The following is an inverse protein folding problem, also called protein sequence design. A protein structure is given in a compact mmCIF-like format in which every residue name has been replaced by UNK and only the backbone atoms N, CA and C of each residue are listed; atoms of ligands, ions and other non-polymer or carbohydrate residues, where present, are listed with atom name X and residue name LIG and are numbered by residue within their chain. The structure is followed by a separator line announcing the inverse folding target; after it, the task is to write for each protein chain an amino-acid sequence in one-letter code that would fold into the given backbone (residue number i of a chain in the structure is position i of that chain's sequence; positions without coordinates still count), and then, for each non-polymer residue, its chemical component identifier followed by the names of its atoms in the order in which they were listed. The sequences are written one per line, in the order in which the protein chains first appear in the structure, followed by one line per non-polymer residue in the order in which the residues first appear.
data_IF_643509780587
#
_entry.id   IF_643509780587
#
_cell.length_a   1.000
_cell.length_b   1.000
_cell.length_c   1.000
_cell.angle_alpha   90.00
_cell.angle_beta   90.00
_cell.angle_gamma   90.00
#
_symmetry.space_group_name_H-M   'P 1'
#
loop_
_entity.id
_entity.type
_entity.pdbx_description
1 polymer ?
#
# COMPACT_ATOMS: atom_id res chain seq x y z
N UNK A 1 -47.20 1.96 -36.78
CA UNK A 1 -46.23 0.45 -36.65
C UNK A 1 -44.80 1.11 -37.28
N UNK A 2 -44.69 2.54 -37.57
CA UNK A 2 -43.58 2.85 -38.06
C UNK A 2 -42.37 3.26 -36.82
N UNK A 3 -42.62 3.72 -36.01
CA UNK A 3 -41.56 4.53 -34.98
C UNK A 3 -40.65 3.84 -34.22
N UNK A 4 -41.01 2.16 -34.50
CA UNK A 4 -40.45 1.27 -33.08
C UNK A 4 -39.46 1.09 -33.55
N UNK A 5 -38.81 0.80 -35.04
CA UNK A 5 -37.59 0.70 -35.93
C UNK A 5 -36.56 1.70 -36.00
N UNK A 6 -37.00 2.86 -35.62
CA UNK A 6 -36.50 4.10 -35.60
C UNK A 6 -35.81 4.36 -34.26
N UNK A 7 -36.27 3.62 -33.14
CA UNK A 7 -35.85 3.83 -31.52
C UNK A 7 -34.52 2.64 -31.05
N UNK A 8 -34.72 1.82 -31.55
CA UNK A 8 -33.83 0.58 -31.83
C UNK A 8 -32.34 1.22 -32.54
N UNK A 9 -32.67 1.78 -34.02
CA UNK A 9 -31.54 2.33 -34.99
C UNK A 9 -30.55 3.55 -34.13
N UNK A 10 -31.31 4.20 -33.16
CA UNK A 10 -30.29 5.14 -32.30
C UNK A 10 -29.98 4.38 -31.24
N UNK A 11 -30.42 3.65 -30.19
CA UNK A 11 -30.36 2.71 -29.05
C UNK A 11 -28.60 2.05 -29.64
N UNK A 12 -28.73 1.27 -30.88
CA UNK A 12 -27.83 0.76 -31.40
C UNK A 12 -26.09 1.44 -31.67
N UNK A 13 -26.37 2.43 -32.48
CA UNK A 13 -25.45 3.33 -32.95
C UNK A 13 -25.26 4.07 -31.98
N UNK A 14 -25.81 4.48 -30.94
CA UNK A 14 -24.60 4.89 -29.46
C UNK A 14 -24.25 3.74 -28.68
N UNK A 15 -24.49 2.67 -29.02
CA UNK A 15 -23.89 1.70 -28.12
C UNK A 15 -21.86 1.19 -28.73
N UNK A 16 -21.93 1.65 -29.87
CA UNK A 16 -21.07 0.88 -31.13
C UNK A 16 -19.61 2.48 -30.81
N UNK A 17 -20.61 3.57 -30.19
CA UNK A 17 -19.41 4.83 -29.81
C UNK A 17 -18.95 4.71 -28.29
N UNK A 18 -19.41 3.79 -27.79
CA UNK A 18 -18.78 3.43 -26.26
C UNK A 18 -17.84 2.08 -26.27
N UNK A 19 -17.82 1.35 -27.62
CA UNK A 19 -16.67 0.57 -27.53
C UNK A 19 -15.01 1.04 -27.66
N UNK A 20 -15.43 2.93 -27.13
CA UNK A 20 -14.21 3.69 -27.24
C UNK A 20 -13.19 3.83 -25.98
N UNK A 21 -14.07 2.89 -24.88
CA UNK A 21 -13.02 2.76 -23.71
C UNK A 21 -12.20 1.70 -23.91
N UNK A 22 -11.80 0.84 -24.83
CA UNK A 22 -10.78 0.06 -25.24
C UNK A 22 -9.79 -0.16 -26.65
N UNK A 23 -10.38 0.78 -27.23
CA UNK A 23 -9.06 0.79 -28.68
C UNK A 23 -8.92 2.57 -28.87
N UNK A 24 -7.25 2.31 -28.17
CA UNK A 24 -6.73 3.72 -29.01
C UNK A 24 -5.86 4.03 -27.96
N UNK A 25 -4.91 3.39 -27.09
CA UNK A 25 -3.79 4.31 -26.52
C UNK A 25 -2.31 3.32 -27.25
N UNK A 26 -2.92 3.60 -28.65
CA UNK A 26 -1.46 3.40 -29.12
C UNK A 26 -0.78 5.08 -30.05
N UNK A 27 -0.63 5.97 -29.02
CA UNK A 27 0.38 6.85 -29.10
C UNK A 27 0.75 7.66 -27.51
N UNK A 28 1.00 7.21 -27.06
CA UNK A 28 1.56 7.94 -25.91
C UNK A 28 2.83 7.19 -25.40
N UNK A 29 3.97 7.04 -25.89
CA UNK A 29 5.04 6.62 -26.17
C UNK A 29 6.22 7.58 -25.99
N UNK A 30 5.89 8.64 -25.64
CA UNK A 30 6.56 10.11 -25.76
C UNK A 30 6.42 10.85 -24.52
N UNK A 31 7.26 11.05 -23.55
CA UNK A 31 7.12 12.14 -22.50
C UNK A 31 6.35 11.14 -20.78
N UNK A 32 7.52 10.21 -20.57
CA UNK A 32 7.85 9.55 -19.17
C UNK A 32 8.64 8.23 -19.75
N UNK A 33 9.93 8.65 -20.39
CA UNK A 33 11.15 7.56 -20.35
C UNK A 33 11.91 8.59 -19.95
N UNK A 34 12.02 8.40 -18.13
CA UNK A 34 13.05 8.54 -17.10
C UNK A 34 14.18 7.59 -17.72
N UNK A 35 15.34 8.22 -17.52
CA UNK A 35 16.38 7.31 -17.56
C UNK A 35 16.69 6.38 -16.18
N UNK A 36 17.14 4.79 -16.92
CA UNK A 36 17.62 4.35 -15.47
C UNK A 36 18.54 4.87 -14.78
N UNK A 37 19.18 5.62 -14.69
CA UNK A 37 19.88 6.15 -13.80
C UNK A 37 19.64 7.14 -12.45
N UNK A 38 18.69 7.43 -12.49
CA UNK A 38 18.30 8.57 -11.71
C UNK A 38 17.69 7.55 -10.26
N UNK A 39 17.09 5.91 -10.37
CA UNK A 39 17.11 5.44 -9.07
C UNK A 39 18.44 4.97 -8.19
N UNK A 40 18.73 5.39 -7.25
CA UNK A 40 19.46 4.68 -5.96
C UNK A 40 18.95 2.88 -6.28
N UNK A 41 20.69 2.29 -6.17
CA UNK A 41 20.55 0.40 -6.50
C UNK A 41 19.59 0.06 -5.42
N UNK A 42 19.51 0.41 -4.23
CA UNK A 42 18.69 -0.14 -3.19
C UNK A 42 16.71 -0.41 -3.45
N UNK A 43 16.68 1.08 -4.16
CA UNK A 43 15.46 1.03 -4.70
C UNK A 43 15.06 0.18 -5.92
N UNK A 44 16.36 0.21 -6.63
CA UNK A 44 15.95 -1.02 -8.12
C UNK A 44 15.37 -2.23 -7.54
N UNK A 45 16.00 -2.54 -6.46
CA UNK A 45 16.14 -3.84 -6.43
C UNK A 45 14.60 -4.50 -5.76
N UNK A 46 13.83 -3.06 -4.81
CA UNK A 46 12.30 -2.77 -4.31
C UNK A 46 11.59 -2.63 -5.85
N UNK A 47 11.54 -2.66 -7.09
CA UNK A 47 10.64 -2.79 -8.50
C UNK A 47 10.49 -4.43 -8.78
N UNK A 48 11.51 -4.72 -8.80
CA UNK A 48 11.91 -6.16 -9.09
C UNK A 48 11.40 -7.70 -7.93
N UNK A 49 11.14 -7.03 -6.47
CA UNK A 49 9.90 -7.69 -6.20
C UNK A 49 9.02 -7.34 -5.91
N UNK A 50 8.64 -6.49 -6.01
CA UNK A 50 6.77 -6.09 -6.06
C UNK A 50 6.26 -6.47 -7.17
N UNK A 51 6.86 -6.41 -8.48
CA UNK A 51 6.61 -7.16 -9.48
C UNK A 51 6.51 -8.67 -9.78
N UNK A 52 6.82 -9.25 -9.09
CA UNK A 52 6.79 -10.99 -8.48
C UNK A 52 5.81 -11.55 -8.66
N UNK A 53 4.59 -11.94 -9.44
CA UNK A 53 3.86 -12.47 -8.86
C UNK A 53 4.00 -14.27 -8.08
N UNK A 54 3.88 -14.36 -6.75
CA UNK A 54 3.75 -15.80 -5.86
C UNK A 54 2.94 -16.39 -7.34
N UNK A 55 3.53 -17.65 -7.71
CA UNK A 55 3.71 -18.50 -8.80
C UNK A 55 1.91 -18.69 -8.00
N UNK A 56 0.73 -18.65 -8.53
CA UNK A 56 -0.20 -19.39 -8.14
C UNK A 56 -0.32 -21.44 -8.64
N UNK A 57 0.43 -21.62 -8.34
CA UNK A 57 0.94 -23.66 -7.82
C UNK A 57 1.52 -23.79 -6.85
N UNK A 58 0.42 -24.43 -5.63
CA UNK A 58 1.38 -25.45 -5.07
C UNK A 58 -0.15 -26.53 -4.62
N UNK A 59 0.51 -27.23 -6.11
CA UNK A 59 -0.27 -28.73 -5.77
C UNK A 59 0.63 -29.24 -4.49
N UNK A 60 -0.23 -29.66 -3.37
CA UNK A 60 0.16 -30.03 -2.54
C UNK A 60 0.06 -31.71 -3.32
N UNK A 61 1.82 -31.73 -2.45
CA UNK A 61 1.93 -33.40 -2.93
C UNK A 61 1.44 -34.64 -2.01
N UNK A 62 1.16 -34.85 -2.07
CA UNK A 62 0.38 -36.46 -1.74
C UNK A 62 1.71 -37.39 -1.57
N UNK A 63 1.73 -37.57 -0.38
CA UNK A 63 3.14 -38.85 -0.02
C UNK A 63 4.21 -38.64 0.33
N UNK A 64 4.80 -38.81 1.42
CA UNK A 64 6.07 -38.49 2.04
C UNK A 64 7.16 -39.63 1.32
N UNK A 65 8.37 -39.70 1.38
CA UNK A 65 8.89 -40.63 0.87
C UNK A 65 9.64 -41.28 2.28
N UNK A 66 9.91 -42.12 2.11
CA UNK A 66 10.64 -43.09 3.67
C UNK A 66 12.08 -42.48 3.87
N UNK A 67 12.13 -43.29 5.42
CA UNK A 67 13.17 -42.99 6.24
C UNK A 67 14.52 -43.91 5.86
N UNK A 68 15.51 -43.01 5.55
CA UNK A 68 17.09 -43.83 6.06
C UNK A 68 17.72 -43.51 6.94
N UNK A 69 18.36 -43.69 7.96
CA UNK A 69 18.36 -43.54 9.38
C UNK A 69 19.55 -42.84 9.79
N UNK A 70 20.09 -42.48 11.10
CA UNK A 70 21.17 -42.77 11.74
C UNK A 70 22.45 -41.39 11.64
N UNK A 71 23.00 -41.29 13.13
CA UNK A 71 22.95 -41.63 14.21
C UNK A 71 23.06 -40.03 15.19
N UNK A 72 22.30 -40.85 16.46
CA UNK A 72 22.62 -40.12 17.89
C UNK A 72 24.03 -40.21 18.34
N UNK A 73 24.28 -39.03 19.67
CA UNK A 73 24.64 -39.15 20.81
C UNK A 73 25.38 -37.27 21.29
N UNK A 74 25.48 -37.54 22.59
CA UNK A 74 24.54 -37.63 23.63
C UNK A 74 24.40 -36.14 24.68
N UNK A 75 23.74 -36.43 25.15
CA UNK A 75 23.50 -35.79 26.83
C UNK A 75 23.28 -34.48 27.02
N UNK A 76 22.81 -33.79 27.19
CA UNK A 76 21.98 -33.35 28.61
C UNK A 76 22.27 -32.08 29.49
N UNK A 77 21.67 -31.19 29.39
CA UNK A 77 20.90 -30.47 30.67
C UNK A 77 19.68 -30.05 30.31
N UNK A 78 18.84 -31.19 31.58
CA UNK A 78 17.91 -30.92 31.79
C UNK A 78 17.40 -29.62 32.65
N UNK A 79 16.92 -28.01 32.35
CA UNK A 79 16.24 -27.70 32.85
C UNK A 79 14.91 -27.56 32.36
N UNK A 80 13.89 -27.97 33.36
CA UNK A 80 12.74 -27.41 33.55
C UNK A 80 12.65 -25.67 33.86
N UNK A 81 11.98 -25.31 32.82
CA UNK A 81 11.46 -24.05 34.11
C UNK A 81 9.59 -23.61 33.92
N UNK A 82 9.40 -23.90 35.00
CA UNK A 82 8.30 -23.54 35.60
C UNK A 82 7.45 -22.43 35.37
N UNK A 83 6.23 -22.68 34.66
CA UNK A 83 5.58 -21.21 34.36
C UNK A 83 4.87 -20.38 35.96
N UNK A 84 5.77 -19.75 36.07
CA UNK A 84 5.24 -19.82 37.33
C UNK A 84 4.93 -17.83 37.45
N UNK A 85 3.12 -17.51 37.19
CA UNK A 85 2.41 -16.55 37.40
C UNK A 85 2.48 -16.17 39.15
N UNK A 86 3.24 -14.76 39.05
CA UNK A 86 3.62 -14.01 40.51
C UNK A 86 3.82 -12.56 40.20
N UNK A 87 2.59 -11.79 38.96
CA UNK A 87 3.10 -10.27 39.17
C UNK A 87 2.83 -9.87 40.48
N UNK A 88 3.57 -9.74 41.61
CA UNK A 88 3.07 -8.93 42.61
C UNK A 88 3.90 -7.21 42.13
N UNK A 89 2.34 -6.84 42.77
CA UNK A 89 2.38 -5.27 42.73
C UNK A 89 3.48 -4.44 43.45
N UNK A 90 4.17 -4.17 42.81
CA UNK A 90 5.03 -3.14 43.33
C UNK A 90 4.58 -1.50 43.00
N UNK A 91 4.18 -0.94 44.07
CA UNK A 91 3.77 0.34 44.74
C UNK A 91 5.53 1.44 43.98
N UNK A 92 5.13 1.97 42.96
CA UNK A 92 6.29 2.90 42.76
C UNK A 92 4.94 4.48 42.77
N UNK A 93 5.45 5.13 44.18
CA UNK A 93 4.92 6.53 44.46
C UNK A 93 5.62 7.52 43.71
N UNK A 94 5.05 8.03 42.68
CA UNK A 94 6.12 8.95 41.78
C UNK A 94 5.06 10.60 41.87
N UNK A 95 5.25 11.09 42.58
CA UNK A 95 4.30 12.36 42.54
C UNK A 95 4.81 12.93 41.25
N UNK A 96 4.17 12.86 40.16
CA UNK A 96 3.93 13.78 39.42
C UNK A 96 2.62 14.50 39.07
N UNK A 97 3.04 15.98 39.96
CA UNK A 97 1.77 17.20 39.83
C UNK A 97 1.96 16.99 38.41
N UNK A 98 1.27 16.67 37.57
CA UNK A 98 0.68 17.16 36.01
C UNK A 98 -0.40 17.64 36.46
N UNK A 99 -0.49 18.98 36.04
CA UNK A 99 -1.29 19.79 35.49
C UNK A 99 -2.20 19.20 34.49
N UNK A 100 -3.06 18.42 34.38
CA UNK A 100 -4.13 17.77 33.39
C UNK A 100 -4.80 19.56 33.19
N UNK A 101 -4.08 20.49 31.96
CA UNK A 101 -5.35 21.12 31.45
C UNK A 101 -6.02 20.69 30.76
N UNK A 102 -7.36 20.40 31.63
CA UNK A 102 -8.55 19.90 30.82
C UNK A 102 -9.28 20.83 29.43
N UNK A 103 -8.07 20.35 28.29
CA UNK A 103 -8.53 20.40 26.57
C UNK A 103 -10.24 20.14 26.82
N UNK A 104 -11.29 21.03 26.38
CA UNK A 104 -12.33 20.95 26.73
C UNK A 104 -12.54 20.01 25.24
N UNK A 105 -12.93 18.74 25.09
CA UNK A 105 -13.47 18.43 24.01
C UNK A 105 -14.85 18.96 23.16
N UNK A 106 -14.19 20.17 22.24
CA UNK A 106 -15.47 20.28 21.33
C UNK A 106 -16.03 19.11 20.57
N UNK A 107 -16.98 18.97 20.98
CA UNK A 107 -17.39 17.34 20.12
C UNK A 107 -17.63 18.10 18.64
N UNK A 108 -16.66 17.70 17.47
CA UNK A 108 -17.02 18.68 16.36
C UNK A 108 -17.67 17.45 15.24
N UNK A 109 -18.89 17.38 15.37
CA UNK A 109 -20.06 16.87 14.78
C UNK A 109 -19.22 16.42 12.61
N UNK A 110 -17.78 15.65 13.01
CA UNK A 110 -17.52 15.61 11.62
C UNK A 110 -17.22 14.43 10.96
N UNK A 111 -18.04 14.18 10.00
CA UNK A 111 -18.29 12.63 8.96
C UNK A 111 -17.05 12.44 8.88
N UNK A 112 -15.91 11.17 9.02
CA UNK A 112 -15.25 10.47 8.34
C UNK A 112 -14.96 10.58 7.01
N UNK A 113 -13.82 10.80 6.70
CA UNK A 113 -13.35 10.89 4.93
C UNK A 113 -13.61 9.70 4.48
N UNK A 114 -13.73 8.39 4.91
CA UNK A 114 -14.44 6.79 4.21
C UNK A 114 -15.22 6.71 5.39
N UNK A 115 -16.36 5.89 4.72
CA UNK A 115 -17.11 4.98 5.13
C UNK A 115 -17.54 3.82 5.17
N UNK A 116 -17.93 2.89 5.12
CA UNK A 116 -18.23 1.73 4.24
C UNK A 116 -19.85 2.21 4.93
N UNK A 117 -20.97 1.62 3.76
CA UNK A 117 -22.26 1.64 3.85
C UNK A 117 -22.75 0.48 2.66
N UNK A 118 -23.91 -0.11 3.13
CA UNK A 118 -24.27 -1.00 2.55
C UNK A 118 -25.13 -0.51 1.16
N UNK A 119 -25.38 -1.37 0.36
CA UNK A 119 -26.02 -0.28 -0.97
C UNK A 119 -27.36 -0.25 -0.56
N UNK A 120 -28.40 -1.24 -0.28
CA UNK A 120 -29.49 -0.87 0.55
C UNK A 120 -29.93 0.62 0.80
N UNK A 121 -29.08 1.00 1.95
CA UNK A 121 -29.14 2.14 2.56
C UNK A 121 -28.74 3.13 1.94
N UNK A 122 -27.95 2.69 1.21
CA UNK A 122 -27.91 3.94 0.20
C UNK A 122 -28.76 4.39 -1.16
N UNK A 123 -29.63 3.25 -1.20
CA UNK A 123 -30.33 3.13 -2.29
C UNK A 123 -31.55 4.00 -1.87
N UNK A 124 -31.71 3.81 -0.95
CA UNK A 124 -33.30 4.27 0.10
C UNK A 124 -33.05 6.01 -0.04
N UNK A 125 -31.79 6.68 -0.67
CA UNK A 125 -31.54 8.12 -0.78
C UNK A 125 -31.92 8.48 -1.44
N UNK A 126 -32.37 7.68 -3.26
CA UNK A 126 -32.90 7.63 -4.02
C UNK A 126 -34.37 8.19 -4.17
N UNK A 127 -35.26 8.02 -3.42
CA UNK A 127 -35.99 7.68 -3.45
C UNK A 127 -37.01 8.92 -4.50
N UNK A 128 -36.03 10.53 -3.84
CA UNK A 128 -36.80 11.70 -4.03
C UNK A 128 -35.59 12.51 -4.77
N UNK A 129 -35.73 13.60 -5.69
CA UNK A 129 -34.72 14.19 -6.65
C UNK A 129 -33.98 14.79 -5.56
N UNK A 130 -32.83 15.17 -5.40
CA UNK A 130 -32.06 15.89 -4.65
C UNK A 130 -32.23 17.21 -4.33
N UNK A 131 -32.41 17.71 -6.08
CA UNK A 131 -32.63 19.09 -6.43
C UNK A 131 -34.00 20.22 -6.08
N UNK A 132 -35.21 18.60 -6.52
CA UNK A 132 -36.34 19.27 -6.51
C UNK A 132 -37.32 18.62 -5.49
N UNK A 133 -36.99 18.04 -5.01
CA UNK A 133 -37.53 16.86 -4.24
C UNK A 133 -39.16 15.83 -4.77
N UNK A 134 -39.11 15.99 -6.04
CA UNK A 134 -39.91 15.14 -6.54
C UNK A 134 -39.66 13.88 -6.47
N UNK A 135 -40.50 12.68 -6.79
CA UNK A 135 -40.43 11.07 -6.55
C UNK A 135 -39.57 10.72 -7.57
N UNK A 136 -38.57 10.07 -8.04
CA UNK A 136 -37.81 9.22 -8.93
C UNK A 136 -38.35 8.47 -9.34
N UNK A 137 -38.89 7.90 -10.35
CA UNK A 137 -39.73 7.14 -11.35
C UNK A 137 -38.59 5.55 -10.89
N UNK A 138 -39.31 4.75 -10.47
CA UNK A 138 -38.98 3.37 -10.52
C UNK A 138 -37.37 2.91 -11.01
N UNK A 139 -37.43 3.22 -12.16
CA UNK A 139 -36.30 3.35 -12.83
C UNK A 139 -34.72 3.86 -13.28
N UNK A 140 -34.18 3.20 -11.77
CA UNK A 140 -32.87 3.59 -11.92
C UNK A 140 -31.71 2.60 -13.02
N UNK A 141 -30.96 3.48 -13.45
CA UNK A 141 -29.37 2.71 -13.71
C UNK A 141 -28.33 2.70 -12.95
N UNK A 142 -28.11 1.43 -12.03
CA UNK A 142 -27.31 1.61 -11.27
C UNK A 142 -25.68 0.76 -12.13
N UNK A 143 -24.77 0.99 -11.98
CA UNK A 143 -23.42 0.69 -12.85
C UNK A 143 -22.52 0.72 -11.37
N UNK A 144 -21.09 0.63 -11.68
CA UNK A 144 -19.53 0.65 -10.95
C UNK A 144 -18.85 1.11 -11.99
N UNK A 145 -17.98 1.36 -11.65
CA UNK A 145 -16.47 1.78 -12.12
C UNK A 145 -15.53 1.93 -10.84
N UNK A 146 -14.93 0.88 -10.99
CA UNK A 146 -13.88 0.76 -10.14
C UNK A 146 -14.87 0.39 -8.91
N UNK A 147 -14.36 0.96 -7.93
CA UNK A 147 -14.56 1.23 -6.19
C UNK A 147 -16.53 2.10 -6.74
N UNK A 148 -15.84 3.27 -7.31
CA UNK A 148 -17.26 4.01 -7.52
C UNK A 148 -18.29 4.09 -8.22
N UNK A 149 -20.02 4.08 -7.43
CA UNK A 149 -21.07 4.08 -7.64
C UNK A 149 -21.65 4.83 -8.45
N UNK A 150 -22.27 4.70 -9.65
CA UNK A 150 -22.90 5.86 -10.55
C UNK A 150 -24.58 4.99 -10.71
N UNK A 151 -25.28 6.08 -10.22
CA UNK A 151 -26.17 6.25 -10.15
C UNK A 151 -27.28 7.29 -10.91
N UNK A 152 -27.69 6.48 -11.77
CA UNK A 152 -28.49 7.48 -13.29
C UNK A 152 -29.87 7.32 -13.45
N UNK A 153 -30.73 8.29 -13.92
CA UNK A 153 -31.89 8.46 -13.14
C UNK A 153 -32.51 9.68 -13.93
N UNK A 154 -33.92 9.56 -14.65
CA UNK A 154 -34.58 10.56 -14.75
C UNK A 154 -35.88 11.27 -13.93
N UNK A 155 -35.35 12.56 -13.74
CA UNK A 155 -36.32 13.40 -12.74
C UNK A 155 -37.62 13.99 -13.57
N UNK A 156 -38.87 13.68 -13.43
CA UNK A 156 -39.92 14.33 -13.70
C UNK A 156 -40.16 15.55 -13.79
N UNK A 157 -39.54 16.12 -12.08
CA UNK A 157 -40.03 17.42 -12.04
C UNK A 157 -38.58 18.57 -12.48
N UNK A 158 -37.10 17.99 -12.87
CA UNK A 158 -36.13 18.72 -13.86
C UNK A 158 -36.46 18.48 -14.89
N UNK A 159 -37.56 17.54 -15.47
CA UNK A 159 -37.71 17.16 -16.52
C UNK A 159 -35.97 17.04 -17.33
N UNK A 160 -35.21 16.26 -16.65
CA UNK A 160 -33.85 15.95 -17.22
C UNK A 160 -32.96 14.78 -16.37
N UNK A 161 -32.22 14.03 -16.95
CA UNK A 161 -31.46 12.44 -16.63
C UNK A 161 -30.69 13.39 -15.42
N UNK A 162 -30.38 12.86 -14.58
CA UNK A 162 -29.54 12.97 -13.03
C UNK A 162 -28.38 12.20 -13.19
N UNK A 163 -27.22 12.27 -12.79
CA UNK A 163 -26.23 11.32 -12.54
C UNK A 163 -25.98 11.71 -11.28
N UNK A 164 -25.63 10.72 -10.59
CA UNK A 164 -24.90 10.74 -9.09
C UNK A 164 -23.78 9.57 -9.13
N UNK A 165 -22.77 10.15 -8.24
CA UNK A 165 -21.92 9.44 -8.12
C UNK A 165 -21.34 9.42 -6.73
N UNK A 166 -20.49 8.29 -6.78
CA UNK A 166 -19.79 7.84 -4.95
C UNK A 166 -18.72 8.64 -4.96
N UNK A 167 -18.36 9.09 -5.56
CA UNK A 167 -16.76 9.62 -5.63
C UNK A 167 -16.76 10.72 -6.32
N UNK A 168 -15.80 11.85 -5.83
CA UNK A 168 -15.09 12.68 -6.83
C UNK A 168 -14.51 12.35 -8.27
N UNK A 169 -14.24 13.36 -8.82
CA UNK A 169 -12.80 13.06 -10.35
C UNK A 169 -11.89 13.65 -10.22
N UNK A 170 -10.88 13.57 -10.29
CA UNK A 170 -9.66 13.91 -10.02
C UNK A 170 -9.04 15.01 -11.00
N UNK A 171 -9.35 16.02 -10.86
CA UNK A 171 -9.20 17.36 -11.46
C UNK A 171 -10.05 17.16 -12.88
N UNK A 172 -9.78 17.28 -14.07
CA UNK A 172 -10.26 17.50 -15.41
C UNK A 172 -10.63 16.06 -16.08
N UNK A 173 -9.61 15.20 -15.17
CA UNK A 173 -9.87 13.72 -15.68
C UNK A 173 -10.96 13.05 -15.41
N UNK A 174 -11.32 11.84 -16.16
CA UNK A 174 -12.31 11.15 -15.99
C UNK A 174 -12.33 10.05 -15.12
N UNK A 175 -11.14 10.07 -14.04
CA UNK A 175 -10.72 8.70 -13.09
C UNK A 175 -11.15 9.56 -11.87
N UNK A 176 -11.82 8.16 -11.19
CA UNK A 176 -12.18 8.84 -10.12
C UNK A 176 -11.54 8.44 -8.52
N UNK A 177 -11.71 9.23 -7.99
CA UNK A 177 -10.07 9.69 -6.96
C UNK A 177 -10.49 8.42 -5.74
N UNK A 178 -11.22 7.46 -5.24
CA UNK A 178 -10.88 6.13 -4.56
C UNK A 178 -10.32 5.13 -5.73
N UNK A 179 -10.70 5.30 -6.92
CA UNK A 179 -10.12 4.27 -7.84
C UNK A 179 -8.10 4.29 -7.89
N UNK A 180 -7.67 5.77 -7.37
CA UNK A 180 -6.46 5.92 -7.23
C UNK A 180 -5.92 6.13 -5.54
N UNK A 181 -6.57 6.63 -5.19
CA UNK A 181 -5.87 6.13 -3.23
C UNK A 181 -6.23 4.73 -2.93
N UNK A 182 -6.96 3.55 -3.33
CA UNK A 182 -6.82 2.40 -2.98
C UNK A 182 -5.77 1.98 -3.45
N UNK A 183 -5.04 1.61 -4.25
CA UNK A 183 -4.13 1.41 -5.09
C UNK A 183 -2.54 1.50 -4.35
N UNK A 184 -2.39 3.20 -4.49
CA UNK A 184 -1.86 4.03 -3.76
C UNK A 184 -1.69 4.03 -2.76
N UNK A 185 -2.63 3.39 -1.75
CA UNK A 185 -2.05 3.12 -0.30
C UNK A 185 -2.17 1.84 -0.36
N UNK A 186 -1.85 0.98 -1.21
CA UNK A 186 -1.31 -0.37 -1.17
C UNK A 186 -0.03 -0.26 -1.28
N UNK A 187 0.32 0.54 -1.91
CA UNK A 187 2.21 1.29 -1.93
C UNK A 187 2.50 1.58 -0.62
N UNK A 188 1.90 2.46 0.31
CA UNK A 188 2.73 3.02 1.17
C UNK A 188 2.40 1.64 2.62
N UNK A 189 1.13 1.21 2.40
CA UNK A 189 0.68 -0.42 3.64
C UNK A 189 0.65 -1.10 2.63
N UNK A 190 1.54 -2.31 3.66
CA UNK A 190 2.28 -3.52 2.26
C UNK A 190 0.88 -4.53 2.25
N UNK A 191 0.01 -4.09 2.24
CA UNK A 191 -1.09 -4.79 1.75
C UNK A 191 -1.49 -4.83 -0.10
N UNK A 192 -1.67 -6.40 -0.47
CA UNK A 192 -1.62 -6.97 -1.70
C UNK A 192 -2.97 -6.29 -1.98
N UNK A 193 -2.73 -6.72 -3.21
CA UNK A 193 -4.19 -6.37 -4.25
C UNK A 193 -5.19 -7.80 -3.92
N UNK A 194 -4.84 -9.10 -4.53
CA UNK A 194 -5.10 -10.08 -3.79
C UNK A 194 -5.40 -10.35 -2.70
N UNK A 195 -5.20 -9.79 -1.43
CA UNK A 195 -5.88 -9.25 -0.07
C UNK A 195 -6.67 -8.60 0.18
N UNK A 196 -7.11 -7.19 -1.03
CA UNK A 196 -7.92 -6.57 -1.03
C UNK A 196 -9.07 -6.98 -1.80
N UNK A 197 -8.64 -7.88 -3.46
CA UNK A 197 -9.53 -8.70 -3.72
C UNK A 197 -10.48 -9.45 -3.15
N UNK A 198 -9.82 -10.25 -2.39
CA UNK A 198 -10.96 -11.18 -2.00
C UNK A 198 -11.33 -10.45 -0.92
N UNK A 199 -11.22 -9.42 0.32
CA UNK A 199 -11.89 -8.41 1.13
C UNK A 199 -13.08 -8.21 0.00
N UNK A 200 -12.81 -7.14 -0.85
CA UNK A 200 -14.26 -7.33 -1.53
C UNK A 200 -14.70 -7.93 -1.92
N UNK A 201 -14.67 -8.94 -2.71
CA UNK A 201 -15.69 -10.13 -3.30
C UNK A 201 -16.18 -10.82 -1.68
N UNK A 202 -15.17 -10.62 -0.75
CA UNK A 202 -16.30 -11.64 0.54
C UNK A 202 -17.94 -10.78 0.63
N UNK A 203 -17.36 -9.62 0.96
CA UNK A 203 -18.32 -8.44 1.39
C UNK A 203 -19.57 -7.88 -0.05
N UNK A 204 -19.44 -8.30 -1.43
CA UNK A 204 -19.58 -8.08 -2.27
C UNK A 204 -19.48 -6.84 -3.47
N UNK A 205 -18.31 -6.09 -2.81
CA UNK A 205 -17.88 -4.92 -2.72
C UNK A 205 -17.55 -4.60 -4.28
N UNK A 206 -17.66 -3.64 -5.08
CA UNK A 206 -17.10 -3.68 -6.42
C UNK A 206 -15.66 -3.31 -6.30
N UNK A 207 -14.33 -3.50 -6.97
CA UNK A 207 -13.14 -3.05 -6.86
C UNK A 207 -12.42 -3.01 -7.91
N UNK A 208 -11.74 -1.95 -8.14
CA UNK A 208 -10.66 -1.48 -8.94
C UNK A 208 -10.43 -2.68 -10.21
N UNK A 209 -10.30 -2.95 -10.90
CA UNK A 209 -9.43 -4.03 -11.96
C UNK A 209 -7.83 -3.90 -12.11
N UNK A 210 -7.35 -5.18 -11.62
CA UNK A 210 -5.78 -5.57 -12.04
C UNK A 210 -5.27 -4.32 -12.82
N UNK A 211 -5.48 -4.19 -14.11
CA UNK A 211 -5.12 -3.22 -15.22
C UNK A 211 -4.89 -1.76 -14.55
N UNK A 212 -5.81 -1.21 -13.84
CA UNK A 212 -5.75 -0.13 -13.31
C UNK A 212 -5.42 -0.52 -12.34
N UNK A 213 -5.02 -1.38 -10.96
CA UNK A 213 -4.95 -1.12 -9.84
C UNK A 213 -2.83 -1.19 -10.07
N UNK A 214 -2.29 -1.77 -11.48
CA UNK A 214 -1.15 -1.92 -11.44
C UNK A 214 -0.47 -0.61 -12.05
N UNK A 215 -1.40 -0.15 -12.84
CA UNK A 215 -0.61 1.19 -13.56
C UNK A 215 -0.85 2.16 -12.86
N UNK A 216 -1.50 2.36 -11.58
CA UNK A 216 -1.76 3.24 -10.14
C UNK A 216 -0.40 2.78 -9.26
N UNK A 217 -0.12 2.08 -8.76
CA UNK A 217 0.48 1.17 -8.14
C UNK A 217 2.20 1.80 -8.85
N UNK A 218 2.45 1.34 -9.54
CA UNK A 218 3.79 1.56 -10.44
C UNK A 218 4.66 2.92 -10.37
N UNK A 219 3.01 3.68 -10.70
CA UNK A 219 3.25 5.20 -10.84
C UNK A 219 3.50 6.16 -9.37
N UNK A 220 2.48 5.32 -7.91
CA UNK A 220 2.92 5.97 -7.36
C UNK A 220 4.04 5.35 -6.32
N UNK A 221 4.45 4.23 -6.63
CA UNK A 221 6.07 3.48 -6.58
C UNK A 221 7.01 4.53 -7.00
N UNK A 222 7.06 5.07 -8.04
CA UNK A 222 7.79 6.10 -8.69
C UNK A 222 7.82 6.76 -8.06
N UNK A 223 6.44 7.57 -7.47
CA UNK A 223 6.62 9.32 -7.28
C UNK A 223 7.12 8.90 -5.42
N UNK A 224 6.77 7.64 -5.48
CA UNK A 224 7.62 7.92 -3.31
C UNK A 224 8.81 7.22 -3.63
N UNK A 225 9.54 6.66 -4.64
CA UNK A 225 10.90 6.04 -4.39
C UNK A 225 11.61 7.53 -4.77
N UNK A 226 11.13 8.66 -5.98
CA UNK A 226 11.77 10.32 -5.79
C UNK A 226 11.88 10.77 -5.01
N UNK A 227 10.32 10.91 -4.21
CA UNK A 227 10.46 11.82 -2.93
C UNK A 227 11.02 11.22 -1.93
N UNK A 228 11.11 10.03 -1.50
CA UNK A 228 12.41 8.95 -0.92
C UNK A 228 13.77 9.32 -0.68
N UNK A 229 13.93 9.14 -2.05
CA UNK A 229 15.62 10.05 -2.37
C UNK A 229 16.07 11.52 -2.56
N UNK A 230 14.82 12.60 -2.73
CA UNK A 230 15.03 13.87 -2.08
C UNK A 230 15.52 13.89 -0.68
N UNK A 231 14.71 12.82 0.27
CA UNK A 231 14.57 13.11 1.57
C UNK A 231 15.52 12.41 1.64
N UNK A 232 16.16 11.70 1.66
CA UNK A 232 17.54 10.94 2.30
C UNK A 232 18.79 11.91 1.57
N UNK A 233 18.90 12.39 0.36
CA UNK A 233 20.07 13.36 -0.02
C UNK A 233 19.81 14.60 1.28
N UNK A 234 18.54 14.88 1.21
CA UNK A 234 18.39 15.79 2.38
C UNK A 234 18.93 15.58 4.12
N UNK A 235 18.68 14.49 4.41
CA UNK A 235 19.52 13.79 5.56
C UNK A 235 20.67 13.62 5.80
N UNK A 236 21.57 13.17 4.34
CA UNK A 236 22.36 12.75 4.42
C UNK A 236 23.54 14.16 4.10
N UNK A 237 22.63 14.99 3.60
CA UNK A 237 23.53 16.90 3.46
C UNK A 237 23.51 17.39 4.65
N UNK A 238 22.32 17.22 5.62
CA UNK A 238 22.12 17.90 7.05
C UNK A 238 23.29 17.05 8.03
N UNK A 239 23.64 15.94 7.56
CA UNK A 239 24.69 15.13 8.54
C UNK A 239 26.03 15.60 8.20
N UNK A 240 26.75 15.30 6.83
CA UNK A 240 27.69 16.37 5.86
C UNK A 240 28.00 17.46 6.35
N UNK A 241 27.20 18.39 6.70
CA UNK A 241 27.34 19.91 6.99
C UNK A 241 27.72 19.87 7.91
N UNK A 242 26.82 19.18 9.04
CA UNK A 242 27.21 19.28 10.75
C UNK A 242 29.18 18.68 10.94
N UNK A 243 29.05 17.39 10.27
CA UNK A 243 30.79 16.88 10.10
C UNK A 243 31.36 17.53 10.02
N UNK A 244 30.96 19.01 8.75
CA UNK A 244 32.01 20.11 8.16
C UNK A 244 32.25 21.22 9.63
N UNK A 245 30.80 21.11 10.29
CA UNK A 245 31.41 21.47 11.08
C UNK A 245 31.98 21.29 12.61
N UNK A 246 32.37 20.47 12.64
CA UNK A 246 33.41 19.15 13.41
C UNK A 246 33.01 18.14 14.16
N UNK A 247 31.34 18.15 14.26
CA UNK A 247 30.43 16.95 14.47
C UNK A 247 30.77 15.74 14.44
N UNK A 248 30.73 14.84 14.76
CA UNK A 248 31.37 13.69 14.91
C UNK A 248 29.87 13.05 14.78
N UNK A 249 30.06 11.98 13.84
CA UNK A 249 28.28 11.33 13.31
C UNK A 249 28.79 10.11 14.04
N UNK A 250 28.17 9.67 14.98
CA UNK A 250 27.69 8.47 15.58
C UNK A 250 26.74 7.64 15.27
N UNK A 251 27.24 6.17 14.56
CA UNK A 251 25.64 5.42 13.97
C UNK A 251 24.97 4.51 15.05
N UNK A 252 24.21 3.82 14.98
CA UNK A 252 23.78 2.61 14.95
C UNK A 252 23.30 1.79 13.95
N UNK A 253 22.83 0.81 14.05
CA UNK A 253 22.35 -0.23 13.54
C UNK A 253 21.54 -1.62 13.81
N UNK A 254 20.52 -1.94 12.83
CA UNK A 254 19.40 -2.85 13.29
C UNK A 254 18.87 -3.63 12.29
N UNK A 255 18.41 -4.90 12.25
CA UNK A 255 17.93 -5.63 11.33
C UNK A 255 16.71 -5.87 11.41
N UNK A 256 15.66 -5.91 10.37
CA UNK A 256 14.18 -6.23 10.54
C UNK A 256 14.50 -7.84 9.54
N UNK A 257 13.85 -8.84 9.75
CA UNK A 257 13.62 -9.88 9.34
C UNK A 257 12.38 -11.04 8.72
N UNK A 258 12.24 -11.40 7.94
CA UNK A 258 10.54 -11.91 7.57
C UNK A 258 10.39 -12.86 8.20
N UNK A 259 11.11 -13.62 8.71
CA UNK A 259 10.78 -14.65 9.73
C UNK A 259 12.14 -14.54 11.01
N UNK A 260 11.42 -15.72 12.05
CA UNK A 260 12.66 -15.97 12.94
C UNK A 260 12.96 -16.53 12.70
N UNK A 261 14.39 -17.23 13.62
CA UNK A 261 15.36 -17.67 13.44
C UNK A 261 16.68 -17.82 12.27
N UNK A 262 17.36 -19.08 12.57
CA UNK A 262 18.15 -19.38 10.91
C UNK A 262 17.58 -19.07 9.57
N UNK A 263 16.14 -19.46 9.30
CA UNK A 263 15.62 -19.51 8.49
C UNK A 263 15.11 -18.43 7.42
N UNK A 264 15.66 -17.04 8.05
CA UNK A 264 15.07 -15.99 7.26
C UNK A 264 15.73 -15.85 6.02
N UNK A 265 14.27 -15.59 4.95
CA UNK A 265 14.80 -15.16 3.35
C UNK A 265 15.20 -13.97 3.35
N UNK A 266 14.79 -12.96 3.39
CA UNK A 266 14.74 -11.69 3.87
C UNK A 266 15.19 -10.73 5.10
N UNK A 267 16.35 -9.93 4.86
CA UNK A 267 16.15 -9.22 5.54
C UNK A 267 17.14 -7.70 5.65
N UNK A 268 16.36 -7.08 5.93
CA UNK A 268 16.55 -5.52 5.85
C UNK A 268 17.32 -4.68 7.03
N UNK A 269 18.40 -4.26 6.51
CA UNK A 269 19.71 -3.74 7.50
C UNK A 269 19.22 -2.26 7.19
N UNK A 270 19.35 -1.58 8.83
CA UNK A 270 19.32 -0.26 8.64
C UNK A 270 20.22 0.61 9.69
N UNK A 271 21.42 1.77 8.94
CA UNK A 271 21.98 2.42 9.63
C UNK A 271 20.92 3.57 9.80
N UNK A 272 21.05 3.90 11.17
CA UNK A 272 21.00 5.28 11.71
C UNK A 272 21.98 6.51 12.35
N UNK A 273 21.78 7.60 12.00
CA UNK A 273 22.43 8.50 13.02
C UNK A 273 21.99 8.19 14.60
N UNK A 274 22.48 8.45 15.48
CA UNK A 274 22.32 7.99 16.72
C UNK A 274 22.00 9.12 17.24
N UNK A 275 22.12 10.65 16.93
CA UNK A 275 21.95 11.82 17.20
C UNK A 275 20.93 12.04 16.69
N UNK A 276 20.72 12.23 15.39
CA UNK A 276 19.73 12.81 14.74
C UNK A 276 18.26 12.01 14.67
N UNK A 277 18.47 10.67 15.16
CA UNK A 277 17.67 9.95 14.95
C UNK A 277 16.93 9.69 13.54
N UNK A 278 17.85 9.97 12.65
CA UNK A 278 17.43 9.55 11.35
C UNK A 278 18.14 8.28 10.52
N UNK A 279 17.34 7.62 9.56
CA UNK A 279 18.10 6.59 9.03
C UNK A 279 18.96 7.32 7.89
N UNK A 280 19.87 6.47 7.55
CA UNK A 280 21.15 7.27 6.98
C UNK A 280 21.30 6.45 5.70
N UNK A 281 20.89 4.93 6.01
CA UNK A 281 20.59 3.83 4.70
C UNK A 281 20.43 2.34 4.90
N UNK A 282 19.93 1.93 3.75
CA UNK A 282 18.97 0.84 4.36
C UNK A 282 19.56 -0.11 3.54
N UNK A 283 19.81 -1.32 3.79
CA UNK A 283 19.71 -2.35 2.37
C UNK A 283 19.20 -3.87 3.05
N UNK A 284 18.48 -4.14 1.56
CA UNK A 284 18.00 -5.36 1.63
C UNK A 284 18.48 -6.09 1.47
N UNK A 285 18.70 -7.74 1.48
CA UNK A 285 19.68 -8.54 1.52
C UNK A 285 18.74 -9.80 1.19
N UNK A 286 18.74 -10.69 0.33
CA UNK A 286 18.37 -12.13 0.29
C UNK A 286 19.43 -13.18 0.96
N UNK A 287 19.27 -14.28 1.49
CA UNK A 287 20.14 -15.82 2.48
C UNK A 287 20.55 -16.12 1.55
N UNK A 288 20.58 -15.76 -0.06
CA UNK A 288 21.21 -16.49 -1.28
C UNK A 288 22.13 -15.78 -1.36
N UNK A 289 22.12 -14.45 -1.10
CA UNK A 289 23.80 -13.49 -0.64
C UNK A 289 24.63 -13.81 0.10
N UNK A 290 24.63 -14.63 1.23
CA UNK A 290 25.31 -15.20 1.96
C UNK A 290 25.00 -16.61 2.43
N UNK A 291 24.96 -17.18 1.03
CA UNK A 291 25.39 -18.55 0.93
C UNK A 291 24.13 -19.18 2.44
N UNK A 292 22.96 -19.10 2.15
CA UNK A 292 21.74 -19.59 2.95
C UNK A 292 21.72 -19.31 4.66
N UNK A 293 23.25 -18.72 4.52
CA UNK A 293 23.47 -18.14 5.94
C UNK A 293 22.42 -16.95 6.88
N UNK A 294 21.14 -16.91 7.63
CA UNK A 294 20.71 -15.48 7.38
C UNK A 294 21.07 -14.85 8.95
N UNK A 295 22.08 -15.20 9.53
CA UNK A 295 22.87 -14.53 10.37
C UNK A 295 24.10 -13.52 9.87
N UNK A 296 24.72 -13.98 8.75
CA UNK A 296 25.41 -13.69 7.93
C UNK A 296 24.79 -11.92 7.40
N UNK A 297 23.10 -12.11 7.25
CA UNK A 297 22.86 -11.27 6.12
C UNK A 297 22.66 -9.49 7.29
N UNK A 298 22.97 -9.97 8.45
CA UNK A 298 23.29 -8.32 9.30
C UNK A 298 24.40 -7.47 9.28
N UNK A 299 25.22 -8.67 9.17
CA UNK A 299 26.60 -8.49 9.17
C UNK A 299 27.00 -7.93 7.85
N UNK A 300 26.43 -8.41 6.83
CA UNK A 300 27.02 -8.25 4.99
C UNK A 300 26.08 -7.21 5.12
N UNK A 301 24.83 -6.62 5.47
CA UNK A 301 24.02 -5.31 5.38
C UNK A 301 24.48 -4.04 5.95
N UNK A 302 25.16 -4.60 7.54
CA UNK A 302 26.62 -3.23 8.12
C UNK A 302 27.44 -2.92 7.11
N UNK A 303 27.85 -3.81 6.91
CA UNK A 303 28.80 -3.99 6.13
C UNK A 303 28.85 -2.86 4.65
N UNK A 304 27.97 -3.27 3.66
CA UNK A 304 27.41 -2.48 2.60
C UNK A 304 27.18 -0.86 3.16
N UNK A 305 26.30 -0.68 4.02
CA UNK A 305 25.75 0.68 4.72
C UNK A 305 27.00 1.29 5.08
N UNK A 306 27.93 1.06 5.85
CA UNK A 306 29.14 1.71 5.88
C UNK A 306 30.00 1.91 4.67
N UNK A 307 30.16 1.06 3.78
CA UNK A 307 30.59 1.26 2.70
C UNK A 307 30.11 2.63 1.73
N UNK A 308 28.70 2.39 1.65
CA UNK A 308 28.08 3.69 1.17
C UNK A 308 28.56 5.38 1.78
N UNK A 309 28.01 4.92 3.24
CA UNK A 309 28.10 6.23 3.85
C UNK A 309 29.39 6.79 3.46
N UNK A 310 30.83 5.75 3.70
CA UNK A 310 31.90 6.25 3.21
C UNK A 310 32.42 6.68 2.04
N UNK A 311 31.88 6.02 0.64
CA UNK A 311 31.77 6.40 -0.22
C UNK A 311 31.14 8.15 -0.55
N UNK A 312 29.93 7.89 0.32
CA UNK A 312 29.43 9.64 0.39
C UNK A 312 30.34 10.43 1.22
N UNK A 313 31.17 9.89 1.48
CA UNK A 313 32.32 11.09 2.61
C UNK A 313 31.57 11.37 3.77
N UNK A 314 30.78 10.51 4.57
CA UNK A 314 30.25 10.06 5.69
C UNK A 314 31.43 9.68 6.75
N UNK A 315 31.98 10.20 7.70
CA UNK A 315 33.20 9.50 8.44
C UNK A 315 32.63 8.99 9.82
N UNK A 316 31.67 7.68 9.51
CA UNK A 316 31.43 7.12 10.94
C UNK A 316 32.43 6.80 12.32
#
# INVERSE_FOLDING_TARGET
MSDLKEHDAICHRHYEEFSLCDKGSTNIKKHLIVPENVLPNHIKNIRNNVCREIPNTTVLPSKLPDNEAAKPHPSSSTLSESYDNDFDEMDVDITVENVIEEEKEEEQNSIPNFLIAEGINLMALFQRCCDCGTLISAKKNVSTCGTALIIKFYCSGCKEYKKWTSQSTIGDSKRYTDNVLIPSTAVLTPISHSSLLQFSETLGMPMVKWTTFSYVQRNTFTVVAQEYGKMMEDILGDVLKRQQEGEEVFVSADAQFDSRGYCAKQGWETIMCSRTKRVLTGHLLENTETNGNSSAMEVEGLRRGLLELGDRGIGV
#
